data_IF_378110893771
#
_entry.id   IF_378110893771
#
_cell.length_a   1.000
_cell.length_b   1.000
_cell.length_c   1.000
_cell.angle_alpha   90.00
_cell.angle_beta   90.00
_cell.angle_gamma   90.00
#
_symmetry.space_group_name_H-M   'P 1'
#
loop_
_entity.id
_entity.type
_entity.pdbx_description
1 polymer ?
#
# COMPACT_ATOMS: atom_id res chain seq x y z
N UNK A 1 6.43 -16.30 8.10
CA UNK A 1 6.60 -14.75 7.88
C UNK A 1 7.86 -14.78 8.73
N UNK A 2 9.32 -13.99 7.64
CA UNK A 2 10.29 -14.08 8.44
C UNK A 2 10.37 -12.83 9.40
N UNK A 3 11.30 -12.59 10.58
CA UNK A 3 11.24 -11.44 11.47
C UNK A 3 12.50 -11.79 11.30
N UNK A 4 13.29 -10.44 11.49
CA UNK A 4 14.46 -9.97 11.76
C UNK A 4 14.23 -8.62 12.84
N UNK A 5 15.32 -8.58 13.72
CA UNK A 5 16.05 -7.60 14.42
C UNK A 5 16.09 -6.27 13.89
N UNK A 6 15.67 -5.26 14.20
CA UNK A 6 16.01 -3.81 13.69
C UNK A 6 16.69 -3.23 14.74
N UNK A 7 18.33 -2.43 14.87
CA UNK A 7 18.64 -1.62 15.65
C UNK A 7 17.84 0.08 14.79
N UNK A 8 17.15 0.58 16.14
CA UNK A 8 16.74 1.66 16.13
C UNK A 8 18.08 2.85 15.68
N UNK A 9 18.47 3.09 13.71
CA UNK A 9 18.71 4.31 13.47
C UNK A 9 18.11 5.85 14.39
N UNK A 10 18.68 5.96 15.21
CA UNK A 10 18.38 7.78 16.26
C UNK A 10 18.71 8.50 14.41
N UNK A 11 18.18 8.78 14.06
CA UNK A 11 18.56 10.05 13.37
C UNK A 11 19.32 11.40 14.10
N UNK A 12 20.65 11.16 14.31
CA UNK A 12 21.10 12.58 14.37
C UNK A 12 22.15 12.41 12.97
N UNK A 13 21.51 13.96 12.28
CA UNK A 13 22.60 14.25 11.40
C UNK A 13 23.90 15.06 11.82
N UNK A 14 25.10 13.59 11.29
CA UNK A 14 26.27 14.26 11.61
C UNK A 14 27.68 13.68 10.15
N UNK A 15 27.51 14.68 9.46
CA UNK A 15 28.74 14.88 8.61
C UNK A 15 29.87 13.93 8.78
N UNK A 16 30.11 13.30 7.92
CA UNK A 16 31.81 12.26 7.27
C UNK A 16 32.36 11.43 8.75
N UNK A 17 32.56 10.24 8.25
CA UNK A 17 33.90 9.69 8.15
C UNK A 17 34.21 8.58 8.36
N UNK A 18 34.83 7.64 7.51
CA UNK A 18 35.23 6.19 7.19
C UNK A 18 35.98 5.78 8.04
N UNK A 19 35.59 5.07 9.01
CA UNK A 19 37.04 4.21 9.36
C UNK A 19 36.17 2.43 10.14
N UNK A 20 36.96 1.27 9.50
CA UNK A 20 36.31 -0.24 9.85
C UNK A 20 37.16 -0.35 11.10
N UNK A 21 36.30 -0.67 12.11
CA UNK A 21 36.35 -2.23 12.85
C UNK A 21 35.50 -2.40 13.68
N UNK A 22 35.29 -4.23 14.04
CA UNK A 22 34.02 -4.78 14.56
C UNK A 22 34.23 -4.99 15.93
N UNK A 23 32.81 -4.69 16.47
CA UNK A 23 32.51 -5.34 18.05
C UNK A 23 31.02 -5.36 18.26
N UNK A 24 30.76 -6.77 18.16
CA UNK A 24 29.58 -7.17 18.86
C UNK A 24 28.86 -6.09 19.91
N UNK A 25 27.33 -5.64 19.75
CA UNK A 25 26.83 -4.43 20.85
C UNK A 25 25.68 -5.63 20.49
N UNK A 26 25.48 -6.87 21.69
CA UNK A 26 23.92 -6.94 21.53
C UNK A 26 23.17 -6.06 22.53
N UNK A 27 22.52 -5.09 22.11
CA UNK A 27 21.99 -4.11 22.56
C UNK A 27 20.51 -4.68 23.00
N UNK A 28 19.53 -4.53 24.20
CA UNK A 28 18.44 -4.65 24.70
C UNK A 28 17.40 -4.02 23.44
N UNK A 29 17.21 -3.27 22.59
CA UNK A 29 16.80 -2.34 22.26
C UNK A 29 16.42 -2.75 20.59
N UNK A 30 16.39 -4.08 20.10
CA UNK A 30 15.76 -4.77 18.91
C UNK A 30 14.20 -4.80 18.82
N UNK A 31 13.83 -4.27 17.71
CA UNK A 31 12.02 -4.45 17.97
C UNK A 31 12.13 -5.44 16.41
N UNK A 32 11.41 -6.42 17.06
CA UNK A 32 10.95 -7.71 15.82
C UNK A 32 9.90 -6.81 15.11
N UNK A 33 10.39 -7.02 13.72
CA UNK A 33 9.32 -6.14 12.90
C UNK A 33 9.13 -7.38 11.83
N UNK A 34 7.60 -7.40 11.10
CA UNK A 34 8.04 -8.69 10.25
C UNK A 34 7.76 -7.97 9.07
N UNK A 35 8.60 -8.88 8.28
CA UNK A 35 9.21 -8.29 6.96
C UNK A 35 8.85 -9.76 5.52
N UNK A 36 7.55 -9.09 5.12
CA UNK A 36 6.88 -9.67 4.62
C UNK A 36 7.70 -10.26 3.16
N UNK A 37 7.29 -11.22 2.20
CA UNK A 37 8.12 -11.34 1.00
C UNK A 37 6.91 -10.79 -0.09
N UNK A 38 5.95 -11.15 0.44
CA UNK A 38 4.64 -10.87 -0.66
C UNK A 38 3.55 -10.16 0.12
N UNK A 39 3.26 -8.63 -0.11
CA UNK A 39 2.00 -8.08 0.22
C UNK A 39 1.08 -8.63 1.35
N UNK A 40 0.59 -8.44 2.46
CA UNK A 40 -0.47 -9.36 3.58
C UNK A 40 -0.85 -8.43 4.68
N UNK A 41 -1.21 -9.13 5.44
CA UNK A 41 -1.45 -8.49 7.23
C UNK A 41 0.03 -8.84 7.72
N UNK A 42 0.24 -7.82 8.84
CA UNK A 42 1.20 -7.85 9.74
C UNK A 42 0.91 -7.80 11.13
N UNK A 43 1.56 -7.69 11.90
CA UNK A 43 1.15 -7.50 13.46
C UNK A 43 2.70 -6.92 13.86
N UNK A 44 3.73 -7.03 13.97
CA UNK A 44 4.96 -6.59 14.10
C UNK A 44 5.60 -5.50 13.70
N UNK A 45 5.55 -4.15 14.44
CA UNK A 45 5.32 -2.79 13.24
C UNK A 45 6.58 -2.17 13.93
N UNK A 46 7.49 -1.48 12.42
CA UNK A 46 8.63 -0.49 12.54
C UNK A 46 8.41 0.35 14.10
N UNK A 47 7.34 1.26 14.38
CA UNK A 47 6.93 2.27 14.73
C UNK A 47 7.19 1.84 16.27
N UNK A 48 6.53 0.48 16.98
CA UNK A 48 6.61 -0.12 18.33
C UNK A 48 7.25 0.50 19.57
N UNK A 49 8.22 0.90 19.30
CA UNK A 49 8.69 1.59 20.31
C UNK A 49 8.93 3.09 19.70
N UNK A 50 8.66 3.79 18.89
CA UNK A 50 8.75 5.17 18.39
C UNK A 50 7.79 6.17 19.79
N UNK A 51 8.41 7.50 20.21
CA UNK A 51 8.15 7.87 21.11
C UNK A 51 6.65 9.07 20.82
N UNK A 52 6.72 9.34 19.24
CA UNK A 52 5.64 10.09 18.79
C UNK A 52 4.71 8.85 18.75
N UNK A 53 4.62 8.26 18.15
CA UNK A 53 3.47 6.96 17.91
C UNK A 53 3.20 7.10 19.39
N UNK A 54 3.99 6.16 20.28
CA UNK A 54 3.63 6.35 21.86
C UNK A 54 2.58 7.24 22.34
N UNK A 55 3.58 8.77 22.41
CA UNK A 55 2.40 9.74 22.76
C UNK A 55 0.84 9.91 21.95
N UNK A 56 0.83 9.78 20.74
CA UNK A 56 0.05 9.67 20.04
C UNK A 56 -1.15 9.22 20.01
N UNK A 57 -0.93 7.93 20.53
CA UNK A 57 -1.71 6.70 20.87
C UNK A 57 -2.61 7.09 22.21
N UNK A 58 -1.27 7.20 23.30
CA UNK A 58 -2.11 7.87 24.70
C UNK A 58 -3.09 8.67 24.54
N UNK A 59 -2.34 9.75 24.27
CA UNK A 59 -3.83 11.24 23.32
C UNK A 59 -4.71 11.00 23.46
N UNK A 60 -4.89 10.28 22.17
CA UNK A 60 -6.39 9.75 21.45
C UNK A 60 -6.52 8.16 22.31
N UNK A 61 -6.88 7.48 23.52
CA UNK A 61 -7.20 6.28 23.40
C UNK A 61 -6.90 5.54 22.51
N UNK A 62 -6.10 5.35 21.55
CA UNK A 62 -5.96 4.61 20.49
C UNK A 62 -5.05 3.70 20.74
N UNK A 63 -5.29 2.75 21.75
CA UNK A 63 -4.25 1.46 22.19
C UNK A 63 -4.59 0.09 21.73
N UNK A 64 -5.81 -0.15 20.54
CA UNK A 64 -5.85 -1.24 19.78
C UNK A 64 -5.55 -1.58 18.89
N UNK A 65 -4.52 -2.12 17.91
CA UNK A 65 -4.60 -2.74 16.41
C UNK A 65 -5.67 -2.58 16.82
N UNK A 66 -6.35 -2.24 15.27
CA UNK A 66 -7.22 -2.90 14.77
C UNK A 66 -6.94 -3.57 13.78
N UNK A 67 -5.99 -3.24 12.55
CA UNK A 67 -5.29 -4.04 11.82
C UNK A 67 -4.18 -3.49 11.26
N UNK A 68 -3.57 -4.32 10.91
CA UNK A 68 -1.91 -3.86 9.70
C UNK A 68 -1.52 -4.21 8.36
N UNK A 69 -1.41 -3.64 7.41
CA UNK A 69 -1.14 -4.14 6.10
C UNK A 69 0.47 -3.87 5.92
N UNK A 70 1.26 -4.88 5.16
CA UNK A 70 2.02 -4.59 4.42
C UNK A 70 2.05 -4.56 2.98
N UNK A 71 2.79 -3.38 2.44
CA UNK A 71 2.39 -3.61 0.57
C UNK A 71 3.98 -3.42 0.66
N UNK A 72 4.49 -4.63 -0.63
CA UNK A 72 5.58 -4.68 -0.78
C UNK A 72 5.78 -4.12 -1.90
N UNK A 73 7.09 -3.42 -2.41
CA UNK A 73 7.29 -2.58 -3.54
C UNK A 73 7.84 -3.60 -4.51
N UNK A 74 7.31 -3.85 -5.44
CA UNK A 74 7.86 -4.81 -6.38
C UNK A 74 9.13 -4.26 -7.08
N UNK A 75 10.37 -3.71 -7.13
CA UNK A 75 11.31 -3.25 -8.22
C UNK A 75 11.23 -1.61 -8.11
N UNK A 76 10.90 -0.80 -7.34
CA UNK A 76 10.08 0.25 -7.24
C UNK A 76 11.66 1.30 -7.91
N UNK A 77 11.08 2.32 -8.51
CA UNK A 77 12.30 3.10 -9.08
C UNK A 77 12.17 3.96 -7.67
N UNK A 78 13.55 4.68 -7.44
CA UNK A 78 14.14 5.54 -6.48
C UNK A 78 13.52 6.37 -6.27
N UNK A 79 12.01 7.36 -7.49
CA UNK A 79 11.78 8.24 -7.34
C UNK A 79 9.87 8.06 -6.92
N UNK A 80 9.49 6.50 -6.99
CA UNK A 80 8.33 5.79 -6.43
C UNK A 80 9.14 5.44 -5.29
N UNK A 81 10.10 4.98 -5.20
CA UNK A 81 9.96 4.71 -3.43
C UNK A 81 10.35 5.72 -2.65
N UNK A 82 10.74 6.81 -3.32
CA UNK A 82 10.94 7.94 -2.36
C UNK A 82 9.53 8.68 -2.02
N UNK A 83 8.23 9.01 -3.35
CA UNK A 83 7.11 9.36 -3.37
C UNK A 83 6.04 8.44 -2.35
N UNK A 84 5.95 7.15 -2.25
CA UNK A 84 5.92 6.33 -1.06
C UNK A 84 6.13 6.52 0.11
N UNK A 85 7.41 6.81 0.23
CA UNK A 85 8.21 7.38 1.74
C UNK A 85 7.45 8.73 2.05
N UNK A 86 7.30 9.44 1.06
CA UNK A 86 6.95 10.75 1.44
C UNK A 86 6.06 10.79 1.60
N UNK A 87 4.87 9.99 1.11
CA UNK A 87 3.09 10.26 1.27
C UNK A 87 2.89 9.30 2.62
N UNK A 88 3.74 8.53 3.13
CA UNK A 88 3.91 7.26 4.77
C UNK A 88 4.09 8.71 5.37
N UNK A 89 4.78 9.07 5.28
CA UNK A 89 5.29 10.07 6.24
C UNK A 89 4.02 11.30 6.45
N UNK A 90 3.12 11.34 5.18
CA UNK A 90 2.69 12.69 5.45
C UNK A 90 1.26 12.16 6.07
N UNK A 91 0.74 10.64 5.56
CA UNK A 91 -0.62 9.94 6.49
C UNK A 91 -0.23 9.60 8.04
N UNK A 92 1.53 9.56 8.50
CA UNK A 92 0.87 8.98 9.78
C UNK A 92 1.20 9.73 10.81
N UNK A 93 0.15 9.46 12.00
CA UNK A 93 -0.10 10.46 12.78
C UNK A 93 -1.30 10.94 12.86
N UNK A 94 -2.29 10.69 11.22
CA UNK A 94 -3.79 11.20 11.44
C UNK A 94 -4.47 10.63 12.41
N UNK A 95 -5.68 11.82 12.88
CA UNK A 95 -6.44 10.67 13.92
C UNK A 95 -7.67 11.15 13.35
N UNK A 96 -8.51 10.33 12.86
CA UNK A 96 -9.89 10.43 12.53
C UNK A 96 -10.95 10.06 13.51
N UNK A 97 -11.70 11.31 13.66
CA UNK A 97 -12.82 11.21 14.73
C UNK A 97 -14.38 10.87 14.80
N UNK A 98 -14.98 10.07 15.83
CA UNK A 98 -16.06 9.60 15.02
C UNK A 98 -16.49 10.36 14.46
N UNK A 99 -17.53 9.69 13.30
CA UNK A 99 -18.27 9.93 12.21
C UNK A 99 -17.64 10.72 11.23
N UNK A 100 -16.49 11.25 11.44
CA UNK A 100 -15.77 11.95 10.25
C UNK A 100 -14.99 10.90 9.23
N UNK A 101 -15.10 11.88 7.93
CA UNK A 101 -14.53 11.14 6.40
C UNK A 101 -13.14 11.32 6.35
N UNK A 102 -12.32 10.13 6.97
CA UNK A 102 -10.70 10.13 5.66
C UNK A 102 -10.64 10.50 4.15
N UNK A 103 -10.10 11.15 3.96
CA UNK A 103 -9.92 11.52 2.89
C UNK A 103 -8.19 11.61 2.04
N UNK A 104 -7.83 10.55 1.43
CA UNK A 104 -6.27 10.60 1.03
C UNK A 104 -6.05 11.54 0.12
N UNK A 105 -6.63 12.16 -0.31
CA UNK A 105 -6.16 13.53 -1.31
C UNK A 105 -6.15 14.85 -1.00
N UNK A 106 -7.33 14.89 0.76
CA UNK A 106 -6.97 16.07 1.58
C UNK A 106 -5.68 15.97 2.46
N UNK A 107 -4.99 14.63 2.66
CA UNK A 107 -3.94 14.92 3.86
C UNK A 107 -2.47 14.87 2.95
N UNK A 108 -2.81 14.26 2.08
CA UNK A 108 -1.40 13.72 1.12
C UNK A 108 -1.20 14.62 -0.02
N UNK A 109 -2.42 14.66 -0.75
CA UNK A 109 -2.75 15.86 -1.72
C UNK A 109 -2.66 17.15 -1.63
N UNK A 110 -2.36 18.19 -3.07
CA UNK A 110 -1.95 17.89 -4.16
C UNK A 110 -0.52 16.94 -4.15
N UNK A 111 -0.33 16.34 -5.10
CA UNK A 111 1.07 15.70 -5.65
C UNK A 111 1.34 16.60 -6.53
N UNK A 112 2.44 17.40 -6.11
CA UNK A 112 3.24 17.94 -6.81
C UNK A 112 4.36 18.18 -6.57
N UNK A 113 5.77 18.67 -7.10
CA UNK A 113 7.10 19.07 -7.40
C UNK A 113 7.05 19.98 -6.22
N UNK A 114 6.93 21.03 -5.98
CA UNK A 114 6.44 21.50 -4.69
C UNK A 114 6.33 21.11 -2.96
N UNK A 115 5.44 20.13 -3.24
CA UNK A 115 5.19 19.20 -2.14
C UNK A 115 6.41 18.30 -1.95
N UNK A 116 7.47 18.32 -2.97
CA UNK A 116 8.50 17.40 -2.80
C UNK A 116 8.28 16.19 -3.68
N UNK A 117 7.27 15.90 -4.52
CA UNK A 117 6.87 14.77 -5.19
C UNK A 117 7.74 14.81 -6.28
N UNK A 118 8.56 13.56 -6.56
CA UNK A 118 8.93 13.53 -8.15
C UNK A 118 8.02 12.31 -8.78
N UNK A 119 8.31 12.83 -10.51
CA UNK A 119 8.25 11.82 -11.64
C UNK A 119 8.07 10.25 -11.48
N UNK A 120 7.23 9.52 -11.63
CA UNK A 120 6.86 8.32 -11.02
C UNK A 120 6.31 7.76 -12.19
N UNK A 121 6.66 6.46 -12.18
CA UNK A 121 5.22 6.14 -13.07
C UNK A 121 4.13 5.55 -12.56
N UNK A 122 2.85 5.46 -13.46
CA UNK A 122 1.47 5.75 -13.41
C UNK A 122 0.64 4.78 -14.50
N UNK A 123 -0.29 4.44 -13.85
CA UNK A 123 -1.35 3.90 -15.44
C UNK A 123 -2.03 5.05 -16.00
N UNK A 124 -2.41 4.71 -16.92
CA UNK A 124 -3.28 5.57 -17.92
C UNK A 124 -3.89 4.36 -18.99
N UNK A 125 -5.02 3.86 -18.83
CA UNK A 125 -5.50 3.07 -19.77
C UNK A 125 -5.00 1.99 -19.85
N UNK A 126 -4.14 1.52 -21.10
CA UNK A 126 -3.17 -0.04 -21.04
C UNK A 126 -1.71 0.88 -21.48
N UNK A 127 -1.78 1.65 -21.16
CA UNK A 127 -0.35 2.26 -20.64
C UNK A 127 0.24 2.76 -19.38
N UNK A 128 1.82 2.99 -19.49
CA UNK A 128 2.54 3.21 -18.54
C UNK A 128 3.39 4.68 -18.57
N UNK A 129 3.22 5.60 -18.02
CA UNK A 129 3.01 6.73 -18.27
C UNK A 129 3.70 7.58 -17.13
N UNK A 130 4.67 8.08 -17.01
CA UNK A 130 5.15 9.16 -15.69
C UNK A 130 4.07 10.31 -15.50
N UNK A 131 3.85 10.41 -13.83
CA UNK A 131 3.34 11.68 -13.55
C UNK A 131 3.61 11.74 -12.20
N UNK A 132 4.02 13.22 -11.73
CA UNK A 132 4.11 13.57 -10.49
C UNK A 132 3.05 12.91 -9.42
N UNK A 133 3.96 12.57 -9.10
CA UNK A 133 3.71 11.30 -7.37
C UNK A 133 3.07 10.37 -8.17
N UNK A 134 3.95 9.59 -8.64
CA UNK A 134 3.99 8.32 -9.23
C UNK A 134 4.28 7.21 -7.88
N UNK A 135 3.16 6.37 -7.58
CA UNK A 135 3.60 5.57 -6.01
C UNK A 135 2.19 5.74 -5.16
N UNK A 136 1.73 7.12 -5.18
CA UNK A 136 0.81 7.39 -4.33
C UNK A 136 -0.33 6.21 -3.76
N UNK A 137 -0.87 5.88 -4.97
CA UNK A 137 -1.85 4.45 -5.17
C UNK A 137 -1.49 3.29 -4.61
N UNK A 138 -0.26 2.88 -3.45
CA UNK A 138 0.05 2.54 -3.00
C UNK A 138 0.09 2.12 -1.34
N UNK A 139 -0.19 3.80 -1.11
CA UNK A 139 -0.82 4.19 -0.15
C UNK A 139 -2.38 4.07 0.18
N UNK A 140 -3.44 4.10 -1.07
CA UNK A 140 -4.52 3.95 -1.01
C UNK A 140 -4.69 2.18 -1.18
N UNK A 141 -4.38 1.83 -1.69
CA UNK A 141 -4.53 0.52 -1.65
C UNK A 141 -4.19 0.12 0.14
N UNK A 142 -2.97 -0.40 0.47
CA UNK A 142 -3.03 -0.49 1.52
C UNK A 142 -3.56 0.42 2.68
N UNK A 143 -4.14 1.72 2.70
CA UNK A 143 -4.97 2.21 3.39
C UNK A 143 -6.38 1.75 3.62
N UNK A 144 -6.80 0.91 2.07
CA UNK A 144 -8.39 0.44 1.96
C UNK A 144 -8.14 -1.20 2.27
N UNK A 145 -7.29 -1.76 2.33
CA UNK A 145 -6.78 -3.01 3.17
C UNK A 145 -6.65 -3.10 4.48
N UNK A 146 -6.65 -1.76 5.20
CA UNK A 146 -6.42 -1.67 6.58
C UNK A 146 -7.68 -1.45 7.22
N UNK A 147 -8.60 -0.58 6.44
CA UNK A 147 -9.57 -0.22 6.52
C UNK A 147 -10.84 -1.16 6.64
N UNK A 148 -10.96 -2.17 5.08
CA UNK A 148 -11.53 -2.79 5.21
C UNK A 148 -11.44 -4.13 6.64
N UNK A 149 -10.46 -4.42 6.75
CA UNK A 149 -9.75 -5.57 7.45
C UNK A 149 -9.98 -4.99 9.51
N UNK A 150 -11.11 -3.14 9.55
CA UNK A 150 -11.27 -2.77 10.73
C UNK A 150 -12.29 -2.66 10.59
N UNK A 151 -13.66 -3.28 9.71
CA UNK A 151 -14.85 -3.10 9.36
C UNK A 151 -15.64 -1.92 9.31
N UNK A 152 -14.56 -0.83 8.77
CA UNK A 152 -15.06 0.61 8.88
C UNK A 152 -15.98 0.51 7.33
N UNK A 153 -16.68 1.77 7.62
CA UNK A 153 -17.21 2.11 6.22
C UNK A 153 -16.77 2.78 5.07
N UNK A 154 -16.39 2.12 3.83
CA UNK A 154 -15.71 2.65 2.56
C UNK A 154 -16.44 3.64 1.89
N UNK A 155 -16.81 5.00 1.91
CA UNK A 155 -17.32 6.08 1.23
C UNK A 155 -16.80 6.20 -0.29
N UNK A 156 -15.81 6.24 -0.47
CA UNK A 156 -15.18 6.44 -1.85
C UNK A 156 -13.96 5.45 -2.00
N UNK A 157 -13.98 4.65 -3.28
CA UNK A 157 -12.89 3.79 -3.81
C UNK A 157 -12.98 3.20 -5.05
N UNK A 158 -11.81 3.40 -6.03
CA UNK A 158 -11.76 3.43 -7.31
C UNK A 158 -10.85 2.09 -7.37
N UNK A 159 -10.75 0.97 -7.96
CA UNK A 159 -10.02 0.24 -8.44
C UNK A 159 -9.11 0.64 -9.94
N UNK A 160 -8.14 -0.15 -10.26
CA UNK A 160 -6.97 0.45 -11.38
C UNK A 160 -7.67 0.06 -12.66
N UNK A 161 -7.19 0.80 -13.37
CA UNK A 161 -7.75 0.38 -14.88
C UNK A 161 -7.35 -1.08 -15.02
N UNK A 162 -5.91 -1.45 -15.01
CA UNK A 162 -5.51 -2.73 -15.03
C UNK A 162 -4.91 -3.30 -13.94
N UNK A 163 -4.68 -4.98 -13.98
CA UNK A 163 -4.00 -5.27 -12.59
C UNK A 163 -2.94 -4.61 -12.04
N UNK A 164 -3.00 -4.36 -10.58
CA UNK A 164 -1.75 -4.52 -9.78
C UNK A 164 -0.82 -5.80 -9.55
N UNK A 165 0.39 -5.39 -9.45
CA UNK A 165 1.40 -6.73 -8.95
C UNK A 165 1.16 -6.99 -7.61
N UNK A 166 1.06 -5.81 -6.65
CA UNK A 166 1.36 -5.44 -5.17
C UNK A 166 0.76 -5.65 -4.38
N UNK A 167 -1.06 -5.79 -4.90
CA UNK A 167 -2.28 -6.52 -3.49
C UNK A 167 -2.84 -7.39 -4.71
N UNK A 168 -3.71 -8.40 -3.70
CA UNK A 168 -4.68 -9.12 -4.86
C UNK A 168 -5.81 -8.53 -5.64
N UNK A 169 -6.24 -8.96 -6.85
CA UNK A 169 -7.42 -8.51 -7.47
C UNK A 169 -8.45 -8.31 -6.38
N UNK A 170 -9.24 -7.31 -6.69
CA UNK A 170 -10.20 -6.54 -5.81
C UNK A 170 -10.24 -5.74 -4.24
N UNK A 171 -8.48 -5.86 -4.18
CA UNK A 171 -7.76 -5.08 -2.83
C UNK A 171 -7.00 -3.89 -3.15
N UNK A 172 -7.32 -3.56 -4.30
CA UNK A 172 -6.38 -2.35 -5.00
C UNK A 172 -7.54 -0.87 -4.60
N UNK A 173 -7.11 -0.21 -4.44
CA UNK A 173 -7.69 1.15 -4.18
C UNK A 173 -6.57 1.96 -5.73
N UNK A 174 -7.03 3.03 -6.43
CA UNK A 174 -6.20 4.23 -7.36
C UNK A 174 -6.77 5.60 -6.75
N UNK A 175 -5.77 6.64 -6.83
CA UNK A 175 -6.64 7.94 -6.77
C UNK A 175 -5.81 8.52 -7.43
N UNK A 176 -6.47 10.24 -7.39
CA UNK A 176 -5.63 11.03 -8.49
C UNK A 176 -6.35 12.55 -7.89
N UNK A 177 -5.59 13.57 -7.97
CA UNK A 177 -5.87 14.74 -7.41
C UNK A 177 -6.67 15.27 -8.14
N UNK A 178 -8.43 15.35 -7.45
CA UNK A 178 -9.27 16.51 -8.20
C UNK A 178 -10.52 15.36 -8.85
N UNK A 179 -10.20 13.98 -9.12
CA UNK A 179 -10.65 13.20 -9.49
C UNK A 179 -11.40 11.86 -9.08
N UNK A 180 -10.60 10.86 -8.02
CA UNK A 180 -10.35 9.71 -8.01
C UNK A 180 -9.96 10.03 -6.52
N UNK A 181 -10.16 9.50 -5.69
CA UNK A 181 -9.83 10.08 -3.86
C UNK A 181 -10.41 8.07 -3.04
N UNK A 182 -9.90 8.11 -1.90
CA UNK A 182 -9.98 7.19 -1.24
C UNK A 182 -10.44 7.31 -0.10
N UNK A 183 -11.74 7.35 0.30
CA UNK A 183 -12.75 7.60 1.31
C UNK A 183 -12.77 6.82 2.28
N UNK A 184 -12.50 6.90 3.98
CA UNK A 184 -13.98 6.28 4.70
C UNK A 184 -13.86 6.82 5.64
N UNK A 185 -15.04 6.48 6.24
CA UNK A 185 -16.07 6.91 7.34
C UNK A 185 -15.51 6.34 8.59
N UNK A 186 -14.84 6.81 10.08
CA UNK A 186 -14.81 6.36 10.88
C UNK A 186 -16.01 6.43 11.82
N UNK A 187 -16.58 5.00 11.34
CA UNK A 187 -18.58 4.88 12.14
C UNK A 187 -18.51 4.02 13.20
N UNK A 188 -17.42 4.29 13.76
CA UNK A 188 -17.09 3.72 15.85
C UNK A 188 -17.16 5.00 16.47
N UNK A 189 -17.29 4.98 17.95
CA UNK A 189 -17.53 5.78 18.41
C UNK A 189 -16.33 6.23 18.88
N UNK A 190 -14.84 5.92 18.82
CA UNK A 190 -13.75 6.69 19.46
C UNK A 190 -13.14 6.76 18.31
N UNK A 191 -12.38 7.51 18.40
CA UNK A 191 -10.84 8.11 17.52
C UNK A 191 -10.00 7.02 16.83
N UNK A 192 -9.80 7.28 15.72
CA UNK A 192 -8.98 6.06 14.88
C UNK A 192 -7.73 6.71 14.80
N UNK A 193 -6.60 6.41 15.17
CA UNK A 193 -5.61 6.54 15.00
C UNK A 193 -4.40 5.95 13.22
N UNK A 194 -4.32 6.92 12.61
CA UNK A 194 -3.28 6.19 11.49
C UNK A 194 -2.39 6.52 11.60
N UNK A 195 -1.57 5.01 11.67
CA UNK A 195 0.05 5.18 11.53
C UNK A 195 0.58 4.81 10.76
N UNK A 196 1.67 5.43 9.59
CA UNK A 196 2.59 4.83 8.36
C UNK A 196 4.11 4.82 8.48
N UNK A 197 4.89 4.07 7.88
CA UNK A 197 5.93 4.25 7.61
C UNK A 197 6.16 3.66 6.72
N UNK A 198 7.62 3.54 5.52
CA UNK A 198 8.02 3.07 4.38
C UNK A 198 9.36 2.68 5.16
N UNK A 199 9.68 1.67 5.08
CA UNK A 199 11.29 0.72 4.83
C UNK A 199 12.10 0.08 3.47
N UNK A 200 12.89 0.59 3.25
CA UNK A 200 13.17 -0.15 2.31
C UNK A 200 12.27 -0.11 0.71
N UNK A 201 11.96 -1.39 0.44
CA UNK A 201 10.64 -1.90 -0.77
C UNK A 201 9.79 -1.73 0.15
N UNK A 202 9.27 -1.51 1.36
CA UNK A 202 8.14 -1.76 2.16
C UNK A 202 7.24 -0.74 2.58
N UNK A 203 5.59 -0.83 2.46
CA UNK A 203 4.91 0.62 2.72
C UNK A 203 4.06 -0.39 4.58
N UNK A 204 4.18 -0.13 5.43
CA UNK A 204 3.51 -0.57 6.62
C UNK A 204 2.30 0.97 6.52
N UNK A 205 1.21 0.32 6.69
CA UNK A 205 0.09 1.17 7.43
C UNK A 205 -0.84 0.46 8.13
N UNK A 206 -1.46 0.79 9.40
CA UNK A 206 -2.41 0.72 10.17
C UNK A 206 -3.42 1.83 10.84
N UNK A 207 -3.81 0.63 11.56
CA UNK A 207 -5.09 1.25 12.53
C UNK A 207 -5.28 1.10 13.75
N UNK A 208 -5.44 1.81 14.46
CA UNK A 208 -5.19 1.78 15.71
C UNK A 208 -6.70 2.36 16.40
N UNK A 209 -7.52 1.99 17.38
CA UNK A 209 -8.27 2.70 18.25
C UNK A 209 -8.81 2.03 19.42
N UNK A 210 -9.57 2.15 19.91
CA UNK A 210 -9.95 1.96 21.29
C UNK A 210 -10.57 0.42 21.47
N UNK A 211 -10.64 -0.19 20.65
CA UNK A 211 -11.88 -1.94 20.61
C UNK A 211 -11.46 -2.52 19.44
N UNK A 212 -11.16 -3.64 19.51
CA UNK A 212 -10.75 -4.65 18.49
C UNK A 212 -12.04 -5.03 17.60
N UNK A 213 -11.68 -4.68 16.35
CA UNK A 213 -12.92 -4.95 15.00
C UNK A 213 -13.48 -6.36 14.92
N UNK A 214 -14.78 -6.91 14.72
CA UNK A 214 -14.68 -8.22 14.18
C UNK A 214 -13.88 -8.55 13.78
N UNK A 215 -13.59 -9.78 13.36
CA UNK A 215 -12.42 -10.68 12.12
C UNK A 215 -12.94 -10.46 10.68
N UNK A 216 -12.17 -10.17 10.45
CA UNK A 216 -12.75 -9.94 8.78
C UNK A 216 -12.31 -10.89 7.70
N UNK A 217 -12.49 -11.61 6.89
CA UNK A 217 -12.00 -12.49 5.97
C UNK A 217 -12.58 -11.96 4.69
N UNK A 218 -11.22 -11.61 3.80
CA UNK A 218 -11.62 -11.94 2.18
C UNK A 218 -11.92 -12.71 1.35
N UNK A 219 -13.03 -12.59 0.35
CA UNK A 219 -13.44 -13.27 -0.28
C UNK A 219 -13.76 -12.99 -1.94
N UNK A 220 -12.93 -13.95 -3.02
CA UNK A 220 -12.76 -13.26 -4.31
C UNK A 220 -13.70 -14.24 -4.97
N UNK A 221 -14.95 -13.82 -5.99
CA UNK A 221 -14.47 -14.76 -7.41
C UNK A 221 -14.22 -14.16 -8.68
N UNK A 222 -13.44 -14.22 -9.52
CA UNK A 222 -12.99 -14.58 -10.77
C UNK A 222 -14.22 -14.49 -11.32
N UNK A 223 -15.10 -13.35 -12.22
CA UNK A 223 -16.17 -13.83 -12.90
C UNK A 223 -15.79 -13.74 -14.62
N UNK A 224 -14.61 -13.35 -15.07
CA UNK A 224 -14.42 -13.37 -16.15
C UNK A 224 -12.90 -12.97 -16.57
N UNK A 225 -11.94 -13.57 -17.34
CA UNK A 225 -10.70 -13.30 -17.56
C UNK A 225 -10.34 -13.11 -19.08
N UNK A 226 -9.57 -11.88 -19.21
CA UNK A 226 -9.36 -11.58 -20.41
C UNK A 226 -7.28 -11.96 -20.76
N UNK A 227 -7.01 -12.85 -21.76
CA UNK A 227 -5.66 -12.75 -22.35
C UNK A 227 -5.03 -11.64 -22.46
N UNK A 228 -3.88 -11.42 -22.00
CA UNK A 228 -2.78 -10.00 -22.07
C UNK A 228 -2.62 -10.19 -23.71
N UNK A 229 -3.08 -9.37 -24.47
CA UNK A 229 -2.59 -9.12 -25.91
C UNK A 229 -0.72 -9.09 -26.06
N UNK A 230 -0.61 -9.51 -27.21
CA UNK A 230 0.85 -8.85 -27.71
C UNK A 230 1.10 -7.97 -28.37
N UNK A 231 1.81 -7.28 -27.91
CA UNK A 231 2.47 -6.19 -28.96
C UNK A 231 4.02 -5.74 -29.46
N UNK A 232 4.14 -6.00 -30.96
CA UNK A 232 5.76 -6.33 -31.27
C UNK A 232 6.03 -5.21 -31.88
N UNK A 233 7.42 -4.50 -30.89
CA UNK A 233 8.05 -3.46 -31.24
C UNK A 233 9.71 -3.80 -32.45
N UNK A 234 9.94 -3.40 -33.91
CA UNK A 234 11.03 -3.54 -34.52
C UNK A 234 11.84 -3.05 -33.72
N UNK A 235 12.79 -4.66 -33.53
CA UNK A 235 14.20 -3.74 -32.88
C UNK A 235 15.59 -4.46 -34.04
N UNK A 236 16.14 -3.57 -35.13
CA UNK A 236 17.26 -4.30 -35.73
C UNK A 236 18.41 -4.83 -35.16
N UNK A 237 18.83 -4.49 -33.54
CA UNK A 237 19.93 -5.11 -32.86
C UNK A 237 19.51 -5.77 -32.62
N UNK A 238 18.38 -6.84 -32.41
CA UNK A 238 18.13 -8.67 -32.16
C UNK A 238 18.82 -9.36 -33.51
N UNK A 239 19.12 -10.53 -33.13
CA UNK A 239 19.31 -11.36 -34.65
C UNK A 239 18.19 -11.46 -35.60
N UNK A 240 18.70 -12.04 -36.15
CA UNK A 240 17.10 -12.21 -36.95
C UNK A 240 16.34 -13.16 -36.70
N UNK A 241 14.95 -12.84 -36.38
CA UNK A 241 14.17 -13.82 -35.83
C UNK A 241 13.97 -14.18 -34.54
N UNK A 242 14.33 -13.50 -33.78
CA UNK A 242 14.65 -13.75 -32.18
C UNK A 242 13.74 -12.45 -31.84
N UNK A 243 13.06 -12.90 -30.52
CA UNK A 243 12.18 -12.56 -29.77
C UNK A 243 12.75 -11.89 -28.46
N UNK A 244 12.48 -10.87 -27.67
CA UNK A 244 12.64 -10.67 -26.66
C UNK A 244 11.82 -9.48 -25.78
N UNK A 245 11.32 -10.36 -24.74
CA UNK A 245 10.04 -9.26 -23.73
C UNK A 245 10.14 -8.04 -23.28
N UNK A 246 10.45 -7.28 -23.34
CA UNK A 246 10.49 -5.57 -22.28
C UNK A 246 9.54 -5.86 -21.49
N UNK A 247 8.19 -5.71 -21.84
CA UNK A 247 7.32 -5.58 -20.52
C UNK A 247 6.56 -7.10 -20.94
N UNK A 248 6.49 -7.89 -19.44
CA UNK A 248 5.68 -8.56 -19.28
C UNK A 248 4.09 -8.26 -18.96
N UNK A 249 3.03 -8.97 -19.78
CA UNK A 249 1.80 -8.77 -19.92
C UNK A 249 0.65 -9.07 -18.42
N UNK A 250 0.20 -8.72 -18.46
CA UNK A 250 -1.26 -9.12 -17.31
C UNK A 250 -2.36 -9.49 -17.53
N UNK A 251 -2.83 -10.66 -17.67
CA UNK A 251 -4.36 -11.32 -17.63
C UNK A 251 -5.03 -10.06 -17.14
N UNK A 252 -6.28 -9.50 -17.89
CA UNK A 252 -7.12 -8.65 -17.33
C UNK A 252 -8.32 -9.46 -16.56
N UNK A 253 -9.46 -9.22 -15.77
CA UNK A 253 -10.19 -9.65 -15.09
C UNK A 253 -11.07 -8.88 -14.53
N UNK A 254 -12.28 -9.63 -14.73
CA UNK A 254 -13.87 -9.33 -13.60
C UNK A 254 -13.69 -9.74 -12.19
N UNK A 255 -13.35 -8.90 -11.52
CA UNK A 255 -13.40 -9.72 -9.95
C UNK A 255 -14.85 -9.12 -9.06
N UNK A 256 -15.57 -10.14 -8.41
CA UNK A 256 -16.53 -9.74 -7.82
C UNK A 256 -16.26 -10.30 -6.06
N UNK A 257 -15.88 -9.10 -5.24
CA UNK A 257 -15.45 -9.21 -3.59
C UNK A 257 -16.41 -8.76 -2.30
N UNK A 258 -16.34 -9.83 -1.71
CA UNK A 258 -17.11 -9.37 0.07
C UNK A 258 -15.85 -9.73 0.47
N UNK A 259 -16.52 -9.74 2.24
CA UNK A 259 -15.98 -9.64 3.36
C UNK A 259 -16.90 -10.80 4.18
N UNK A 260 -16.84 -11.70 4.53
CA UNK A 260 -17.61 -12.21 5.90
C UNK A 260 -16.75 -11.74 7.06
N UNK A 261 -17.75 -11.33 7.93
CA UNK A 261 -17.47 -10.41 9.05
C UNK A 261 -18.51 -11.29 10.53
N UNK A 262 -17.11 -12.02 11.34
CA UNK A 262 -17.23 -12.81 12.64
C UNK A 262 -17.33 -11.72 13.44
N UNK A 263 -18.57 -11.80 14.55
CA UNK A 263 -18.50 -11.02 15.79
C UNK A 263 -17.96 -11.61 17.07
N UNK A 264 -17.85 -11.25 17.50
CA UNK A 264 -17.22 -12.27 19.04
C UNK A 264 -18.51 -12.95 19.65
N UNK A 265 -19.47 -12.52 19.39
CA UNK A 265 -20.75 -13.42 19.50
C UNK A 265 -20.81 -14.94 18.70
N UNK A 266 -20.48 -14.89 17.81
CA UNK A 266 -20.29 -15.86 16.87
C UNK A 266 -21.14 -15.01 15.98
N UNK A 267 -21.82 -14.61 15.72
CA UNK A 267 -22.93 -14.38 14.79
C UNK A 267 -21.47 -13.61 13.12
N UNK A 268 -22.10 -13.99 12.25
CA UNK A 268 -21.53 -13.48 10.81
C UNK A 268 -22.52 -12.42 9.85
N UNK A 269 -21.64 -11.67 9.39
CA UNK A 269 -22.04 -11.08 8.55
C UNK A 269 -21.13 -11.02 6.86
N UNK A 270 -22.30 -10.86 5.56
CA UNK A 270 -21.20 -11.27 4.41
C UNK A 270 -22.34 -9.39 4.20
N UNK A 271 -20.45 -8.84 4.01
CA UNK A 271 -20.69 -7.31 3.36
C UNK A 271 -20.07 -7.21 1.64
N UNK A 272 -20.73 -7.08 0.89
CA UNK A 272 -20.33 -7.10 -0.67
C UNK A 272 -19.44 -5.73 -0.63
N UNK A 273 -18.32 -6.14 -1.54
CA UNK A 273 -17.23 -4.90 -1.99
C UNK A 273 -17.30 -3.99 -3.29
N UNK A 274 -18.90 -4.89 -3.61
CA UNK A 274 -19.07 -4.52 -5.18
C UNK A 274 -18.00 -5.54 -6.26
N UNK A 275 -17.85 -5.29 -7.85
CA UNK A 275 -17.22 -5.88 -8.82
C UNK A 275 -16.10 -4.74 -9.27
N UNK A 276 -14.68 -5.59 -9.28
CA UNK A 276 -13.63 -4.74 -9.93
C UNK A 276 -13.44 -4.82 -11.12
N UNK A 277 -13.18 -4.53 -12.39
CA UNK A 277 -13.01 -4.51 -13.61
C UNK A 277 -11.63 -3.84 -14.23
N UNK A 278 -10.79 -5.06 -14.63
CA UNK A 278 -9.01 -4.63 -15.12
C UNK A 278 -9.35 -5.15 -16.65
N UNK A 279 -8.73 -4.33 -17.14
CA UNK A 279 -8.56 -4.67 -18.49
C UNK A 279 -6.87 -5.22 -18.46
N UNK A 280 -6.37 -6.17 -19.55
CA UNK A 280 -5.38 -6.43 -19.84
C UNK A 280 -4.63 -5.91 -20.15
N UNK A 281 -3.10 -5.69 -19.60
CA UNK A 281 -1.87 -5.08 -20.04
C UNK A 281 -1.30 -5.74 -20.95
N UNK A 282 -0.93 -5.56 -21.70
CA UNK A 282 -0.12 -5.90 -22.89
C UNK A 282 1.20 -6.75 -23.27
N UNK A 283 1.51 -7.33 -23.34
CA UNK A 283 3.20 -8.12 -23.53
C UNK A 283 3.77 -6.87 -25.11
N UNK A 284 4.79 -6.27 -23.88
CA UNK A 284 5.81 -5.32 -25.26
C UNK A 284 7.13 -6.61 -25.48
N UNK A 285 6.97 -7.01 -26.97
CA UNK A 285 8.00 -7.92 -27.57
C UNK A 285 8.74 -6.92 -28.39
N UNK A 286 10.16 -6.86 -28.25
CA UNK A 286 11.00 -6.38 -29.75
C UNK A 286 11.03 -7.73 -30.01
N UNK A 287 11.52 -7.58 -31.62
CA UNK A 287 11.53 -8.62 -32.86
C UNK A 287 12.29 -7.85 -33.45
N UNK A 288 13.25 -8.67 -34.34
CA UNK A 288 13.70 -8.56 -35.49
C UNK A 288 13.60 -9.54 -36.84
N UNK A 289 12.64 -9.17 -37.60
CA UNK A 289 12.18 -9.48 -38.21
C UNK A 289 12.41 -9.83 -39.98
#
# INVERSE_FOLDING_TARGET
>A
MKKRKYAILSIIVLISLLILMPRDVEGDNDIEIDLPDVSGNVTNLPWAKDKDFLKTQRENNADVLMSAYCTVLQNPSPEEEFNVHLAASSVSGTVVQPGEVFSQNNIIGPYTEEKGYKAGQSYIGSEIIYTIGGGVCKIASTLYNVTVSSNLEIIERYNHSMPVTYVPLGQDATVSYGSKDLKFKNNTEFPILIWAEAIENRLYISLYGREKPPKVEWNHKVLNKMQAPKSYITNPNLPKGEENVVVEGMEGATVKSWVTITYENGDTKIKHLGISQYWPMPYIIETNR
#
